data_IF_290004607192
#
_entry.id   IF_290004607192
#
_cell.length_a   1.000
_cell.length_b   1.000
_cell.length_c   1.000
_cell.angle_alpha   90.00
_cell.angle_beta   90.00
_cell.angle_gamma   90.00
#
_symmetry.space_group_name_H-M   'P 1'
#
loop_
_entity.id
_entity.type
_entity.pdbx_description
1 polymer ?
#
# COMPACT_ATOMS: atom_id res chain seq x y z
N UNK A 1 13.25 -32.92 -58.05
CA UNK A 1 14.59 -33.07 -57.75
C UNK A 1 14.76 -32.31 -56.67
N UNK A 2 14.19 -32.23 -55.50
CA UNK A 2 14.06 -31.76 -53.76
C UNK A 2 15.70 -31.24 -53.40
N UNK A 3 16.39 -30.48 -53.90
CA UNK A 3 17.75 -30.34 -52.92
C UNK A 3 17.49 -29.72 -51.52
N UNK A 4 18.34 -30.94 -50.82
CA UNK A 4 18.08 -30.45 -49.27
C UNK A 4 19.21 -29.87 -48.87
N UNK A 5 18.70 -28.48 -48.87
CA UNK A 5 20.06 -27.38 -48.41
C UNK A 5 20.55 -27.84 -47.03
N UNK A 6 21.85 -28.68 -46.66
CA UNK A 6 22.33 -28.86 -45.35
C UNK A 6 23.01 -27.41 -45.03
N UNK A 7 21.93 -27.57 -43.53
CA UNK A 7 22.65 -26.27 -42.72
C UNK A 7 24.01 -26.38 -42.04
N UNK A 8 24.85 -26.01 -42.10
CA UNK A 8 26.29 -26.07 -41.82
C UNK A 8 26.32 -25.93 -40.56
N UNK A 9 26.91 -26.47 -39.33
CA UNK A 9 27.17 -26.10 -38.28
C UNK A 9 27.80 -24.90 -37.77
N UNK A 10 28.05 -23.96 -38.37
CA UNK A 10 29.12 -22.91 -38.33
C UNK A 10 27.74 -21.36 -38.45
N UNK A 11 26.96 -21.83 -39.18
CA UNK A 11 25.66 -21.05 -39.20
C UNK A 11 24.67 -21.15 -38.05
N UNK A 12 24.45 -22.32 -37.69
CA UNK A 12 23.66 -21.80 -36.54
C UNK A 12 24.77 -21.53 -35.56
N UNK A 13 25.61 -21.97 -35.00
CA UNK A 13 26.25 -20.91 -33.80
C UNK A 13 26.45 -19.80 -34.42
N UNK A 14 27.10 -19.21 -35.12
CA UNK A 14 26.50 -17.55 -35.67
C UNK A 14 24.69 -17.05 -34.70
N UNK A 15 24.10 -17.68 -35.79
CA UNK A 15 22.46 -17.81 -35.04
C UNK A 15 22.57 -17.29 -33.35
N UNK A 16 22.87 -18.58 -32.69
CA UNK A 16 22.69 -18.83 -31.56
C UNK A 16 23.91 -17.68 -30.71
N UNK A 17 24.91 -17.19 -30.99
CA UNK A 17 25.80 -16.39 -30.65
C UNK A 17 25.08 -14.40 -30.64
N UNK A 18 24.60 -14.33 -31.79
CA UNK A 18 23.77 -13.25 -32.01
C UNK A 18 22.68 -13.43 -30.70
N UNK A 19 21.71 -14.21 -31.46
CA UNK A 19 20.65 -14.28 -29.55
C UNK A 19 20.94 -14.12 -28.84
N UNK A 20 22.10 -14.56 -27.88
CA UNK A 20 22.84 -14.58 -26.65
C UNK A 20 23.14 -13.16 -26.71
N UNK A 21 23.87 -12.65 -27.66
CA UNK A 21 24.54 -11.05 -27.06
C UNK A 21 23.14 -9.82 -27.16
N UNK A 22 21.82 -10.27 -28.28
CA UNK A 22 20.82 -9.50 -28.30
C UNK A 22 19.68 -9.83 -26.77
N UNK A 23 19.88 -10.74 -26.23
CA UNK A 23 19.40 -10.69 -24.80
C UNK A 23 20.20 -10.89 -23.20
N UNK A 24 21.34 -10.85 -23.59
CA UNK A 24 22.40 -10.01 -22.41
C UNK A 24 22.41 -8.82 -22.50
N UNK A 25 22.27 -7.56 -23.66
CA UNK A 25 21.82 -7.01 -23.56
C UNK A 25 20.22 -5.79 -22.99
N UNK A 26 19.54 -6.90 -23.38
CA UNK A 26 17.61 -7.15 -22.87
C UNK A 26 17.80 -6.76 -21.53
N UNK A 27 18.42 -7.73 -21.06
CA UNK A 27 18.07 -7.88 -19.59
C UNK A 27 18.05 -7.38 -18.46
N UNK A 28 19.74 -6.32 -18.75
CA UNK A 28 19.35 -5.47 -17.94
C UNK A 28 18.76 -4.28 -18.43
N UNK A 29 18.47 -4.13 -18.97
CA UNK A 29 17.63 -2.94 -19.56
C UNK A 29 16.28 -3.42 -19.23
N UNK A 30 15.43 -4.38 -19.28
CA UNK A 30 14.47 -4.72 -18.97
C UNK A 30 14.51 -4.46 -17.13
N UNK A 31 15.15 -4.49 -16.29
CA UNK A 31 15.13 -3.92 -15.23
C UNK A 31 14.74 -2.55 -14.76
N UNK A 32 15.96 -1.91 -15.32
CA UNK A 32 15.53 -0.50 -15.58
C UNK A 32 14.08 -0.36 -16.05
N UNK A 33 13.62 -0.75 -16.95
CA UNK A 33 12.24 -0.26 -16.86
C UNK A 33 11.12 -0.57 -16.10
N UNK A 34 11.07 -1.98 -15.67
CA UNK A 34 10.46 -2.21 -14.36
C UNK A 34 10.23 -1.53 -13.37
N UNK A 35 11.35 -1.09 -12.99
CA UNK A 35 11.79 -0.49 -11.61
C UNK A 35 10.92 1.15 -12.10
N UNK A 36 11.19 1.66 -13.58
CA UNK A 36 10.90 2.60 -13.56
C UNK A 36 9.13 2.47 -13.40
N UNK A 37 8.72 1.92 -14.02
CA UNK A 37 7.05 1.51 -13.92
C UNK A 37 6.25 1.54 -12.91
N UNK A 38 6.99 0.74 -12.11
CA UNK A 38 6.92 0.42 -10.02
C UNK A 38 7.12 2.17 -10.18
N UNK A 39 7.83 2.84 -10.09
CA UNK A 39 8.66 4.20 -9.65
C UNK A 39 7.12 5.09 -9.95
N UNK A 40 6.84 5.00 -11.31
CA UNK A 40 5.35 5.96 -11.67
C UNK A 40 4.18 5.47 -11.40
N UNK A 41 4.14 4.40 -11.09
CA UNK A 41 3.05 3.54 -10.32
C UNK A 41 2.55 4.35 -9.28
N UNK A 42 3.78 4.02 -8.26
CA UNK A 42 3.92 4.99 -6.94
C UNK A 42 3.66 6.63 -6.92
N UNK A 43 4.29 7.36 -7.87
CA UNK A 43 3.72 8.31 -7.67
C UNK A 43 2.50 8.96 -7.94
N UNK A 44 1.99 7.46 -9.21
CA UNK A 44 0.46 7.97 -9.45
C UNK A 44 -0.37 7.62 -7.95
N UNK A 45 -0.17 6.51 -7.42
CA UNK A 45 -0.56 6.39 -6.11
C UNK A 45 -0.70 7.55 -4.93
N UNK A 46 0.49 7.90 -4.99
CA UNK A 46 0.29 9.37 -4.33
C UNK A 46 -0.23 10.94 -4.62
N UNK A 47 -0.57 11.06 -5.82
CA UNK A 47 -1.26 11.82 -6.65
C UNK A 47 -2.79 11.71 -6.01
N UNK A 48 -2.93 10.22 -6.44
CA UNK A 48 -4.69 9.92 -6.21
C UNK A 48 -4.84 10.55 -4.43
N UNK A 49 -3.85 10.21 -3.78
CA UNK A 49 -4.26 10.31 -2.43
C UNK A 49 -4.10 11.96 -1.94
N UNK A 50 -3.50 12.52 -2.71
CA UNK A 50 -3.08 14.36 -2.72
C UNK A 50 -4.76 15.10 -3.04
N UNK A 51 -4.98 14.34 -4.52
CA UNK A 51 -6.38 14.62 -4.96
C UNK A 51 -7.48 14.49 -4.10
N UNK A 52 -7.52 13.50 -3.22
CA UNK A 52 -8.14 13.08 -1.85
C UNK A 52 -8.15 13.45 -1.04
N UNK A 53 -7.19 13.90 -0.39
CA UNK A 53 -7.36 14.51 0.73
C UNK A 53 -7.98 16.14 0.33
N UNK A 54 -7.64 17.06 -0.78
CA UNK A 54 -8.20 18.11 -1.14
C UNK A 54 -9.26 17.90 -1.77
N UNK A 55 -10.17 17.02 -1.99
CA UNK A 55 -11.60 16.38 -2.15
C UNK A 55 -12.22 16.40 -0.94
N UNK A 56 -11.43 15.80 0.16
CA UNK A 56 -11.71 16.16 1.26
C UNK A 56 -11.72 17.17 2.50
N UNK A 57 -10.90 18.16 1.79
CA UNK A 57 -11.07 19.51 1.96
C UNK A 57 -12.22 20.62 1.49
N UNK A 58 -12.33 20.15 0.62
CA UNK A 58 -13.54 20.93 -0.14
C UNK A 58 -14.65 20.50 0.43
N UNK A 59 -14.92 19.09 0.63
CA UNK A 59 -16.08 18.90 0.82
C UNK A 59 -16.47 19.18 2.89
N UNK A 60 -15.35 19.25 3.80
CA UNK A 60 -15.34 19.20 5.14
C UNK A 60 -14.67 20.42 5.60
N UNK A 61 -14.61 21.21 4.60
CA UNK A 61 -13.69 22.12 5.08
C UNK A 61 -12.19 22.46 6.04
N UNK A 62 -11.93 21.25 6.22
CA UNK A 62 -10.62 21.31 7.03
C UNK A 62 -10.14 19.64 6.44
N UNK A 63 -8.55 19.61 6.35
CA UNK A 63 -7.86 18.18 6.45
C UNK A 63 -7.96 17.53 7.63
N UNK A 64 -8.41 15.70 6.94
CA UNK A 64 -8.66 14.67 8.26
C UNK A 64 -7.17 15.13 9.31
N UNK A 65 -7.68 14.18 10.26
CA UNK A 65 -6.90 14.17 11.35
C UNK A 65 -5.91 12.70 11.09
N UNK A 66 -4.93 13.00 11.40
CA UNK A 66 -3.52 11.65 11.43
C UNK A 66 -3.97 10.86 12.24
N UNK A 67 -3.72 11.37 13.23
CA UNK A 67 -4.33 10.18 14.84
C UNK A 67 -5.25 11.14 15.89
N UNK A 68 -6.18 10.86 16.18
CA UNK A 68 -7.19 10.98 17.17
C UNK A 68 -6.76 10.53 18.55
N UNK A 69 -5.66 10.92 19.19
CA UNK A 69 -5.45 10.59 20.64
C UNK A 69 -6.38 11.75 21.27
N UNK A 70 -7.56 11.50 22.22
CA UNK A 70 -8.47 12.30 22.58
C UNK A 70 -7.78 11.40 24.42
N UNK A 71 -6.26 11.88 24.23
CA UNK A 71 -5.61 12.49 25.80
C UNK A 71 -6.11 13.80 25.90
N UNK A 72 -6.31 14.51 26.88
CA UNK A 72 -7.05 15.85 27.30
C UNK A 72 -5.76 16.76 27.60
N UNK A 73 -4.75 16.57 26.91
CA UNK A 73 -3.23 17.21 26.72
C UNK A 73 -2.48 16.52 25.59
N UNK A 74 -2.03 17.77 24.74
CA UNK A 74 -1.46 17.85 23.27
C UNK A 74 0.03 16.53 23.47
N UNK A 75 0.75 16.92 22.97
CA UNK A 75 1.74 16.54 22.49
C UNK A 75 2.81 15.90 23.72
N UNK A 76 2.34 16.42 24.80
CA UNK A 76 2.70 15.24 26.02
C UNK A 76 2.28 14.46 26.53
N UNK A 77 2.05 12.85 26.42
CA UNK A 77 2.08 11.85 27.37
C UNK A 77 1.11 10.83 26.37
N UNK A 78 1.52 9.72 26.50
CA UNK A 78 0.40 8.66 25.94
C UNK A 78 -0.15 8.54 27.22
N UNK A 79 -1.76 9.05 26.34
CA UNK A 79 -2.68 8.35 27.75
C UNK A 79 -2.73 6.81 27.50
N UNK A 80 -2.52 5.84 28.26
CA UNK A 80 -2.83 4.50 28.17
C UNK A 80 -4.24 4.21 28.88
N UNK A 81 -4.96 5.04 29.00
CA UNK A 81 -6.56 5.30 29.27
C UNK A 81 -7.17 4.49 28.29
N UNK A 82 -8.06 3.70 29.12
CA UNK A 82 -9.09 2.59 28.15
C UNK A 82 -10.17 3.70 27.69
N UNK A 83 -10.41 4.57 27.92
CA UNK A 83 -11.46 5.75 27.44
C UNK A 83 -10.61 6.42 26.37
N UNK A 84 -9.47 6.31 26.26
CA UNK A 84 -8.89 7.07 25.30
C UNK A 84 -9.43 6.72 23.47
N UNK A 85 -10.33 7.58 23.68
CA UNK A 85 -11.33 7.36 22.37
C UNK A 85 -10.07 7.78 21.11
N UNK A 86 -9.70 6.38 20.35
CA UNK A 86 -9.05 6.05 19.26
C UNK A 86 -9.28 6.14 17.97
N UNK A 87 -9.79 7.24 17.35
CA UNK A 87 -10.62 7.22 16.33
C UNK A 87 -9.83 7.15 15.07
N UNK A 88 -10.55 6.85 14.08
CA UNK A 88 -9.94 6.44 12.80
C UNK A 88 -8.64 7.16 12.32
N UNK A 89 -8.21 6.85 11.47
CA UNK A 89 -6.82 7.56 11.20
C UNK A 89 -7.33 8.02 9.49
N UNK A 90 -6.42 9.61 9.00
CA UNK A 90 -6.28 10.21 8.06
C UNK A 90 -6.77 9.39 6.51
N UNK A 91 -6.34 8.31 6.77
CA UNK A 91 -6.58 7.14 5.29
C UNK A 91 -7.89 6.65 5.44
N UNK A 92 -8.47 6.31 6.08
CA UNK A 92 -9.98 5.68 6.71
C UNK A 92 -10.94 6.94 6.32
N UNK A 93 -10.74 8.45 6.62
CA UNK A 93 -11.48 9.49 6.37
C UNK A 93 -11.95 9.72 4.93
N UNK A 94 -10.33 9.68 4.13
CA UNK A 94 -10.52 9.71 2.53
C UNK A 94 -10.80 9.27 1.56
N UNK A 95 -11.16 7.15 2.14
CA UNK A 95 -11.80 6.23 1.17
C UNK A 95 -12.91 6.47 0.45
N UNK A 96 -13.76 7.53 0.78
CA UNK A 96 -15.08 7.88 -0.01
C UNK A 96 -14.22 8.54 -1.36
N UNK A 97 -13.25 9.19 -1.21
CA UNK A 97 -12.65 9.53 -2.66
C UNK A 97 -11.60 8.98 -3.23
N UNK A 98 -11.08 7.70 -2.55
CA UNK A 98 -9.93 7.03 -3.33
C UNK A 98 -10.88 5.44 -3.85
N UNK A 99 -12.30 5.57 -4.39
CA UNK A 99 -12.80 4.84 -5.09
C UNK A 99 -13.01 3.08 -4.04
N UNK A 100 -13.29 3.53 -3.01
CA UNK A 100 -13.06 2.44 -1.72
C UNK A 100 -14.22 2.65 -0.76
N UNK A 101 -15.61 2.97 -1.42
CA UNK A 101 -16.58 3.41 -0.78
C UNK A 101 -17.09 2.16 -0.11
N UNK A 102 -16.86 1.33 -0.47
CA UNK A 102 -17.47 -0.27 0.02
C UNK A 102 -16.94 -0.33 1.15
N UNK A 103 -15.74 -0.02 1.60
CA UNK A 103 -14.90 0.01 2.70
C UNK A 103 -15.30 0.77 4.11
N UNK A 104 -15.30 2.06 3.52
CA UNK A 104 -15.97 3.29 4.48
C UNK A 104 -17.11 3.06 5.11
N UNK A 105 -17.80 2.54 4.07
CA UNK A 105 -19.60 2.01 4.85
C UNK A 105 -19.63 1.20 5.73
N UNK A 106 -18.44 -0.02 5.73
CA UNK A 106 -18.11 -0.80 7.03
C UNK A 106 -17.74 -0.43 8.10
N UNK A 107 -17.13 0.75 8.15
CA UNK A 107 -16.78 1.61 9.61
C UNK A 107 -17.34 2.08 9.98
N UNK A 108 -17.87 1.96 11.74
CA UNK A 108 -18.45 2.90 12.29
C UNK A 108 -17.33 3.81 13.13
N UNK A 109 -17.72 4.91 12.56
CA UNK A 109 -16.64 6.04 13.32
C UNK A 109 -17.33 6.68 14.19
N UNK A 110 -18.46 6.27 14.92
CA UNK A 110 -19.03 6.14 16.76
C UNK A 110 -17.95 5.81 17.56
N UNK A 111 -17.41 4.87 16.81
CA UNK A 111 -16.67 3.73 17.85
C UNK A 111 -15.18 3.80 18.20
N UNK A 112 -14.66 3.49 18.92
CA UNK A 112 -13.01 3.05 19.08
C UNK A 112 -12.42 2.16 18.06
N UNK A 113 -11.49 2.07 17.33
CA UNK A 113 -11.30 0.69 16.50
C UNK A 113 -10.50 -0.29 17.22
N UNK A 114 -10.61 -0.10 18.83
CA UNK A 114 -9.93 -1.30 19.88
C UNK A 114 -11.42 -2.20 20.26
N UNK A 115 -12.17 -1.37 19.96
CA UNK A 115 -13.76 -2.30 20.61
C UNK A 115 -14.47 -1.90 19.54
N UNK A 116 -14.38 -1.63 18.50
CA UNK A 116 -15.23 -1.62 17.18
C UNK A 116 -16.17 -3.54 17.11
N UNK A 117 -17.13 -3.72 16.78
CA UNK A 117 -17.83 -5.05 16.48
C UNK A 117 -17.20 -5.57 15.06
N UNK A 118 -16.92 -6.84 15.24
CA UNK A 118 -16.53 -7.27 14.34
C UNK A 118 -16.48 -7.23 12.62
N UNK A 119 -17.03 -6.51 11.93
CA UNK A 119 -17.22 -5.87 11.01
C UNK A 119 -16.72 -4.61 10.50
N UNK A 120 -15.97 -4.00 11.60
CA UNK A 120 -15.09 -3.27 11.28
C UNK A 120 -13.66 -3.42 11.38
N UNK A 121 -13.19 -4.78 11.94
CA UNK A 121 -11.85 -5.80 11.76
C UNK A 121 -11.75 -5.87 10.32
N UNK A 122 -12.49 -6.52 9.71
CA UNK A 122 -12.46 -6.66 8.39
C UNK A 122 -12.48 -5.25 7.62
N UNK A 123 -13.02 -4.05 7.34
CA UNK A 123 -12.45 -2.84 7.18
C UNK A 123 -11.39 -2.31 7.57
N UNK A 124 -10.87 -2.82 8.64
CA UNK A 124 -9.48 -2.14 8.64
C UNK A 124 -8.50 -2.58 8.48
N UNK A 125 -8.65 -4.14 7.98
CA UNK A 125 -7.59 -5.50 7.64
C UNK A 125 -7.97 -4.88 6.09
N UNK A 126 -8.68 -4.27 5.65
CA UNK A 126 -8.51 -4.39 3.80
C UNK A 126 -7.30 -3.75 3.54
N UNK A 127 -6.80 -4.26 2.49
CA UNK A 127 -5.86 -3.78 1.69
C UNK A 127 -5.95 -2.50 0.15
N UNK A 128 -6.23 -1.57 0.76
CA UNK A 128 -6.23 -0.27 -0.43
C UNK A 128 -4.79 -0.41 -1.26
N UNK A 129 -4.93 -0.33 -2.43
CA UNK A 129 -3.96 -0.87 -3.37
C UNK A 129 -3.18 1.11 -3.35
N UNK A 130 -4.08 1.83 -3.19
CA UNK A 130 -3.52 3.24 -3.64
C UNK A 130 -2.36 3.42 -2.46
N UNK A 131 -2.65 2.54 -0.78
CA UNK A 131 -1.22 3.43 -0.13
C UNK A 131 -0.40 2.54 -0.02
N UNK A 132 -0.04 1.29 -1.01
CA UNK A 132 1.05 0.70 -1.20
C UNK A 132 1.66 1.12 -2.20
N UNK A 133 2.81 0.72 -2.14
CA UNK A 133 4.04 1.37 -3.38
C UNK A 133 4.59 0.20 -3.66
N UNK A 134 4.42 0.18 -5.15
CA UNK A 134 5.04 -1.13 -5.51
C UNK A 134 6.73 -0.93 -5.90
N UNK A 135 7.15 0.10 -5.36
CA UNK A 135 8.73 0.31 -5.73
C UNK A 135 9.76 -0.06 -3.89
N UNK A 136 8.40 -0.21 -2.72
CA UNK A 136 8.39 -0.32 -1.34
C UNK A 136 8.56 -2.00 -1.53
N UNK A 137 9.61 -2.39 -1.11
CA UNK A 137 10.23 -3.63 -1.32
C UNK A 137 9.48 -4.53 0.10
N UNK A 138 9.09 -3.36 1.14
CA UNK A 138 8.24 -4.11 2.33
C UNK A 138 7.19 -3.94 2.15
N UNK A 139 7.02 -4.78 1.35
CA UNK A 139 5.10 -5.57 1.45
C UNK A 139 4.60 -6.34 3.35
N UNK A 140 6.16 -6.27 3.47
CA UNK A 140 5.49 -6.79 5.49
C UNK A 140 4.26 -5.83 5.93
N UNK A 141 3.92 -6.46 6.55
CA UNK A 141 2.93 -5.57 7.52
C UNK A 141 3.61 -4.69 8.92
N UNK A 142 3.48 -3.69 8.46
CA UNK A 142 4.11 -2.59 9.22
C UNK A 142 3.21 -2.43 10.41
N UNK A 143 3.45 -3.72 11.13
CA UNK A 143 2.98 -4.21 12.63
C UNK A 143 4.09 -2.61 13.46
N UNK A 144 2.93 -1.82 13.73
CA UNK A 144 3.39 -1.58 15.46
C UNK A 144 4.43 0.02 15.33
N UNK A 145 3.44 0.94 15.25
CA UNK A 145 3.81 2.34 15.75
C UNK A 145 2.55 2.82 16.47
N UNK A 146 1.20 2.33 16.94
CA UNK A 146 0.23 2.33 17.97
C UNK A 146 0.96 1.54 18.88
N UNK A 147 1.41 2.17 20.06
CA UNK A 147 2.07 1.07 21.15
C UNK A 147 1.28 0.21 21.48
N UNK A 148 1.46 -0.84 22.00
CA UNK A 148 1.08 -1.84 22.42
C UNK A 148 -0.72 -2.44 22.96
N UNK A 149 -1.11 -3.46 22.00
CA UNK A 149 -1.55 -4.66 22.58
C UNK A 149 -1.26 -5.57 22.30
N UNK A 150 -0.12 -5.84 22.63
CA UNK A 150 0.47 -7.43 22.87
C UNK A 150 -0.01 -8.71 21.34
N UNK A 151 1.58 -8.15 20.93
CA UNK A 151 2.56 -8.75 20.22
C UNK A 151 1.56 -10.48 19.74
N UNK A 152 1.86 -10.30 18.48
CA UNK A 152 1.66 -11.67 17.41
C UNK A 152 1.62 -11.24 15.75
N UNK A 153 2.38 -11.07 15.65
CA UNK A 153 2.98 -12.51 14.84
C UNK A 153 1.79 -12.61 13.67
N UNK A 154 2.38 -13.30 12.43
CA UNK A 154 1.50 -13.41 11.17
C UNK A 154 0.28 -14.49 11.44
N UNK A 155 -1.02 -14.17 11.82
CA UNK A 155 -2.40 -14.61 12.11
C UNK A 155 -2.68 -13.98 13.05
N UNK A 156 -2.51 -12.64 14.16
CA UNK A 156 -3.32 -12.52 14.86
C UNK A 156 -4.33 -11.26 14.15
N UNK A 157 -5.60 -10.92 14.96
CA UNK A 157 -6.64 -10.65 14.68
C UNK A 157 -6.62 -9.10 14.44
N UNK A 158 -5.58 -8.86 14.72
CA UNK A 158 -4.98 -6.73 15.24
C UNK A 158 -3.66 -6.94 14.02
N UNK A 159 -3.70 -7.15 13.10
CA UNK A 159 -3.47 -7.41 11.83
C UNK A 159 -4.10 -6.32 10.84
N UNK A 160 -3.27 -5.09 11.34
CA UNK A 160 -4.39 -3.70 10.49
C UNK A 160 -3.63 -4.00 8.79
N UNK A 161 -4.35 -3.55 8.41
CA UNK A 161 -4.42 -3.23 7.08
C UNK A 161 -3.54 -3.11 6.06
N UNK A 162 -2.49 -3.70 4.91
CA UNK A 162 -1.14 -2.98 4.46
C UNK A 162 -1.39 -1.70 3.95
N UNK A 163 -0.26 -0.61 4.40
CA UNK A 163 -0.30 0.56 3.93
C UNK A 163 1.39 0.76 3.87
N UNK A 164 2.01 2.08 3.19
CA UNK A 164 3.75 1.90 3.12
C UNK A 164 3.35 3.39 3.25
N UNK A 165 2.39 4.58 3.50
CA UNK A 165 2.00 5.15 3.55
C UNK A 165 2.19 5.26 5.26
N UNK A 166 2.81 6.59 6.05
CA UNK A 166 2.50 6.83 7.56
C UNK A 166 1.41 7.01 7.94
N UNK A 167 0.60 6.25 9.23
CA UNK A 167 -0.60 6.89 9.37
C UNK A 167 -1.81 6.72 8.42
N UNK A 168 -2.11 5.84 8.30
CA UNK A 168 -2.73 4.98 7.47
C UNK A 168 -3.32 3.84 8.14
#
# INVERSE_FOLDING_TARGET
MKIKRGFTLIELLVVIAIIAILIAILLPAVQQAREAARRSSCKNNFKQVGLALHNYHETHSIFPLSDHRDSGRGCSGAVWSQNAVYRYSWGAMILPFLEANAVYQKIDFSTNYNVAPSNDIQAVGATINVFLCPSDPQSEPRCNRTGGINNGGPGNKDDLGRSNMAGV
#
